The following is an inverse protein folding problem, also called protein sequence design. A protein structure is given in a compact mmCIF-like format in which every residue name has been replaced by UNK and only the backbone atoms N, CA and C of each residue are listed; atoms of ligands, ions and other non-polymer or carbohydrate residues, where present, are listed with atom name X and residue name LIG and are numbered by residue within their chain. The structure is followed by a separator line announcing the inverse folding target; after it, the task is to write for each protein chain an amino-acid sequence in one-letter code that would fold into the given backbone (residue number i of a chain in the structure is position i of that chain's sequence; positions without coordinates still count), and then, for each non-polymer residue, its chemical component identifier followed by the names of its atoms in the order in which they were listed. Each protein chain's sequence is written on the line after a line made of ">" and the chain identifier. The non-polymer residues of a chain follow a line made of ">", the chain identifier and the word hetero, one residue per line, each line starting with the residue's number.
data_IF_443182658346
#
_entry.id   IF_443182658346
#
_cell.length_a   1.000
_cell.length_b   1.000
_cell.length_c   1.000
_cell.angle_alpha   90.00
_cell.angle_beta   90.00
_cell.angle_gamma   90.00
#
_symmetry.space_group_name_H-M   'P 1'
#
loop_
_entity.id
_entity.type
_entity.pdbx_description
1 polymer ?
#
# COMPACT_ATOMS: atom_id res chain seq x y z
N UNK A 1 -15.88 -24.27 -22.34
CA UNK A 1 -15.13 -25.30 -22.33
C UNK A 1 -13.80 -25.40 -21.97
N UNK A 2 -13.36 -26.47 -21.28
CA UNK A 2 -12.34 -26.51 -20.74
C UNK A 2 -10.98 -26.95 -21.48
N UNK A 3 -10.60 -26.20 -22.54
CA UNK A 3 -9.59 -26.24 -22.84
C UNK A 3 -8.23 -26.62 -22.93
N UNK A 4 -8.16 -28.32 -22.99
CA UNK A 4 -6.76 -29.19 -22.56
C UNK A 4 -5.66 -27.75 -22.93
N UNK A 5 -4.46 -28.13 -22.02
CA UNK A 5 -3.38 -27.48 -21.76
C UNK A 5 -2.27 -28.16 -22.71
N UNK A 6 -1.69 -27.66 -23.87
CA UNK A 6 -0.58 -28.60 -24.85
C UNK A 6 0.41 -28.30 -24.57
N UNK A 7 1.32 -29.01 -24.46
CA UNK A 7 2.70 -28.99 -24.50
C UNK A 7 3.73 -29.13 -25.55
N UNK A 8 4.48 -28.39 -26.52
CA UNK A 8 4.98 -28.95 -27.52
C UNK A 8 6.39 -28.58 -27.23
N UNK A 9 7.24 -30.06 -27.49
CA UNK A 9 8.48 -29.83 -27.15
C UNK A 9 9.28 -29.36 -28.48
N UNK A 10 9.69 -28.34 -28.75
CA UNK A 10 10.71 -27.57 -29.72
C UNK A 10 11.98 -28.28 -30.10
N UNK A 11 12.58 -28.76 -31.20
CA UNK A 11 13.64 -29.34 -31.03
C UNK A 11 15.20 -28.85 -31.17
N UNK A 12 14.75 -27.39 -32.23
CA UNK A 12 15.84 -26.13 -32.92
C UNK A 12 14.65 -24.98 -33.06
N UNK A 13 15.10 -24.15 -32.13
CA UNK A 13 16.21 -23.49 -31.51
C UNK A 13 15.86 -24.64 -30.04
N UNK A 14 16.59 -25.08 -29.46
CA UNK A 14 16.61 -25.94 -28.03
C UNK A 14 16.43 -24.38 -27.10
N UNK A 15 16.63 -23.42 -27.31
CA UNK A 15 16.18 -21.99 -26.24
C UNK A 15 14.73 -21.45 -26.30
N UNK A 16 14.29 -22.03 -27.69
CA UNK A 16 12.76 -21.89 -27.60
C UNK A 16 11.60 -21.75 -26.46
N UNK A 17 11.05 -20.54 -26.35
CA UNK A 17 9.91 -20.58 -25.16
C UNK A 17 8.84 -19.86 -25.48
N UNK A 18 7.51 -20.32 -25.55
CA UNK A 18 6.76 -19.29 -26.17
C UNK A 18 5.25 -19.97 -25.11
N UNK A 19 4.35 -19.24 -24.94
CA UNK A 19 2.96 -19.53 -24.02
C UNK A 19 2.24 -18.80 -25.51
N UNK A 20 1.01 -20.02 -25.70
CA UNK A 20 0.21 -18.84 -26.86
C UNK A 20 -1.04 -19.53 -26.78
N UNK A 21 -2.05 -18.47 -26.41
CA UNK A 21 -3.52 -19.15 -26.00
C UNK A 21 -3.11 -21.00 -24.82
N UNK A 22 -3.62 -21.91 -25.18
CA UNK A 22 -3.51 -22.82 -24.39
C UNK A 22 -2.05 -23.70 -24.55
N UNK A 23 -1.08 -23.29 -25.62
CA UNK A 23 -0.14 -24.42 -25.71
C UNK A 23 1.35 -23.29 -25.45
N UNK A 24 2.05 -24.46 -24.87
CA UNK A 24 3.24 -23.82 -24.09
C UNK A 24 4.17 -24.68 -25.20
N UNK A 25 4.89 -23.68 -25.70
CA UNK A 25 6.03 -23.88 -26.80
C UNK A 25 7.28 -24.06 -26.00
N UNK A 26 7.85 -25.08 -25.84
CA UNK A 26 9.34 -25.42 -24.89
C UNK A 26 10.97 -25.76 -25.52
N UNK A 27 11.68 -25.35 -25.89
CA UNK A 27 12.49 -25.89 -26.68
C UNK A 27 13.34 -26.96 -25.25
N UNK A 28 13.94 -28.26 -26.07
CA UNK A 28 14.52 -29.25 -25.17
C UNK A 28 15.48 -28.92 -24.05
N UNK A 29 16.75 -27.88 -24.65
CA UNK A 29 17.00 -27.59 -23.42
C UNK A 29 16.76 -26.46 -22.19
N UNK A 30 15.64 -26.04 -22.64
CA UNK A 30 14.82 -25.12 -21.68
C UNK A 30 14.41 -26.35 -21.28
N UNK A 31 13.79 -27.50 -21.40
CA UNK A 31 12.99 -28.19 -20.91
C UNK A 31 13.22 -28.86 -19.55
N UNK A 32 15.02 -29.58 -20.38
CA UNK A 32 15.98 -30.04 -19.30
C UNK A 32 16.19 -29.28 -18.29
N UNK A 33 16.79 -28.02 -18.27
CA UNK A 33 16.45 -27.21 -17.45
C UNK A 33 15.68 -26.85 -16.01
N UNK A 34 16.09 -26.69 -15.27
CA UNK A 34 15.30 -26.68 -13.69
C UNK A 34 14.49 -25.25 -13.83
N UNK A 35 12.67 -25.67 -13.72
CA UNK A 35 12.17 -25.35 -13.44
C UNK A 35 11.02 -24.13 -14.25
N UNK A 36 12.04 -24.36 -15.77
CA UNK A 36 11.00 -23.73 -16.83
C UNK A 36 10.14 -24.25 -16.89
N UNK A 37 9.95 -25.06 -17.20
CA UNK A 37 8.60 -26.13 -17.65
C UNK A 37 7.45 -25.43 -15.98
N UNK A 38 8.09 -25.73 -15.00
CA UNK A 38 7.08 -25.33 -13.83
C UNK A 38 6.57 -24.05 -14.10
N UNK A 39 7.55 -22.70 -14.50
CA UNK A 39 7.53 -21.35 -14.59
C UNK A 39 6.32 -21.08 -15.89
N UNK A 40 6.56 -21.97 -16.63
CA UNK A 40 5.56 -22.05 -18.16
C UNK A 40 4.15 -22.52 -17.30
N UNK A 41 3.76 -23.58 -16.86
CA UNK A 41 2.47 -23.53 -16.51
C UNK A 41 1.98 -22.46 -14.97
N UNK A 42 2.55 -21.85 -14.33
CA UNK A 42 2.28 -20.92 -13.21
C UNK A 42 2.26 -19.63 -14.29
N UNK A 43 3.09 -19.73 -15.43
CA UNK A 43 2.95 -18.28 -16.09
C UNK A 43 1.23 -18.27 -16.65
N UNK A 44 0.97 -19.30 -17.38
CA UNK A 44 -0.34 -20.01 -18.09
C UNK A 44 -1.47 -19.92 -17.04
N UNK A 45 -1.14 -20.36 -15.96
CA UNK A 45 -1.98 -20.15 -15.01
C UNK A 45 -2.42 -19.16 -14.29
N UNK A 46 -1.34 -17.78 -14.35
CA UNK A 46 -1.27 -16.04 -13.95
C UNK A 46 -2.09 -16.20 -15.14
N UNK A 47 -2.02 -16.30 -16.45
CA UNK A 47 -2.84 -15.27 -17.54
C UNK A 47 -3.85 -15.72 -17.85
N UNK A 48 -4.54 -16.91 -17.05
CA UNK A 48 -5.71 -17.27 -17.54
C UNK A 48 -6.58 -16.64 -16.00
N UNK A 49 -6.13 -16.28 -15.11
CA UNK A 49 -7.01 -15.59 -13.56
C UNK A 49 -6.41 -14.14 -13.56
N UNK A 50 -5.57 -13.62 -14.34
CA UNK A 50 -4.92 -12.20 -14.37
C UNK A 50 -6.23 -11.09 -15.07
N UNK A 51 -7.21 -10.61 -14.72
CA UNK A 51 -7.64 -9.88 -15.35
C UNK A 51 -7.57 -8.43 -15.37
N UNK A 52 -6.42 -7.93 -14.92
CA UNK A 52 -5.84 -6.94 -14.23
C UNK A 52 -5.07 -6.54 -15.60
N UNK A 53 -5.06 -5.19 -16.45
CA UNK A 53 -4.28 -4.51 -17.02
C UNK A 53 -3.18 -3.08 -16.31
N UNK A 54 -2.22 -3.25 -16.18
CA UNK A 54 -1.17 -1.98 -15.66
C UNK A 54 0.09 -1.96 -16.24
N UNK A 55 0.60 -1.21 -16.19
CA UNK A 55 1.66 -0.34 -16.17
C UNK A 55 3.10 -1.37 -15.84
N UNK A 56 4.09 -2.00 -16.70
CA UNK A 56 4.77 -3.05 -15.79
C UNK A 56 3.85 -4.35 -15.58
N UNK A 57 2.88 -5.11 -16.70
CA UNK A 57 2.09 -6.23 -16.19
C UNK A 57 3.29 -7.34 -16.71
N UNK A 58 4.62 -7.35 -17.45
CA UNK A 58 5.24 -7.96 -17.49
C UNK A 58 5.83 -8.55 -16.81
N UNK A 59 6.76 -7.42 -16.10
CA UNK A 59 7.69 -7.14 -14.97
C UNK A 59 6.55 -8.09 -13.51
N UNK A 60 5.70 -8.11 -13.76
CA UNK A 60 4.43 -8.33 -12.45
C UNK A 60 4.35 -9.80 -12.44
N UNK A 61 4.32 -10.23 -13.94
CA UNK A 61 4.21 -11.83 -14.34
C UNK A 61 5.14 -12.28 -13.92
N UNK A 62 6.33 -12.21 -13.97
CA UNK A 62 8.12 -12.58 -13.53
C UNK A 62 7.96 -12.82 -12.47
N UNK A 63 7.83 -11.28 -11.75
CA UNK A 63 8.00 -11.62 -10.29
C UNK A 63 7.02 -13.09 -9.37
N UNK A 64 5.61 -12.41 -9.76
CA UNK A 64 4.54 -13.61 -9.57
C UNK A 64 4.66 -14.77 -9.73
N UNK A 65 5.12 -15.10 -10.66
CA UNK A 65 5.30 -16.46 -11.35
C UNK A 65 6.36 -17.31 -10.42
N UNK A 66 7.52 -16.17 -10.06
CA UNK A 66 8.94 -16.73 -9.25
C UNK A 66 8.35 -17.31 -7.84
N UNK A 67 7.55 -15.83 -7.22
CA UNK A 67 6.98 -16.02 -5.85
C UNK A 67 6.32 -17.43 -5.80
N UNK A 68 5.38 -17.86 -6.79
CA UNK A 68 4.34 -19.27 -6.94
C UNK A 68 5.51 -20.47 -7.14
N UNK A 69 6.21 -20.02 -8.22
CA UNK A 69 7.38 -21.24 -8.05
C UNK A 69 7.98 -21.21 -6.55
N UNK A 70 8.35 -20.29 -6.04
CA UNK A 70 8.72 -20.64 -4.79
C UNK A 70 7.71 -21.47 -3.35
N UNK A 71 6.59 -20.88 -3.89
CA UNK A 71 5.26 -21.31 -3.04
C UNK A 71 5.29 -22.85 -3.04
N UNK A 72 5.37 -23.34 -4.13
CA UNK A 72 5.54 -24.76 -4.78
C UNK A 72 6.54 -25.53 -4.42
N UNK A 73 7.62 -25.07 -4.70
CA UNK A 73 9.00 -25.90 -4.29
C UNK A 73 9.82 -25.75 -3.13
N UNK A 74 9.37 -24.57 -2.72
CA UNK A 74 9.84 -23.97 -1.07
C UNK A 74 11.29 -23.44 -1.67
N UNK A 75 11.72 -23.30 -2.95
CA UNK A 75 12.68 -22.75 -3.28
C UNK A 75 12.76 -22.32 -4.86
N UNK A 76 13.32 -20.97 -5.18
CA UNK A 76 13.50 -20.64 -6.36
C UNK A 76 14.61 -20.65 -6.76
N UNK A 77 14.88 -21.82 -7.82
CA UNK A 77 16.24 -22.44 -8.57
C UNK A 77 15.65 -22.37 -10.12
N UNK A 78 15.52 -21.34 -10.73
CA UNK A 78 15.60 -21.47 -12.30
C UNK A 78 16.81 -21.39 -12.87
N UNK A 79 17.25 -22.70 -13.67
CA UNK A 79 18.72 -22.75 -14.19
C UNK A 79 18.72 -22.50 -15.46
N UNK A 80 19.79 -21.56 -15.59
CA UNK A 80 20.33 -20.81 -16.74
C UNK A 80 20.93 -22.31 -17.59
N UNK A 81 20.15 -22.84 -19.10
CA UNK A 81 20.04 -24.08 -19.68
C UNK A 81 21.53 -24.19 -20.61
N UNK A 82 22.30 -22.94 -20.50
CA UNK A 82 23.53 -22.53 -21.04
C UNK A 82 24.76 -22.70 -20.52
N UNK A 83 24.48 -22.19 -19.18
CA UNK A 83 25.62 -21.73 -18.10
C UNK A 83 25.26 -22.66 -16.76
N UNK A 84 24.48 -23.40 -16.61
CA UNK A 84 24.32 -24.33 -15.19
C UNK A 84 24.06 -23.47 -14.01
N UNK A 85 24.11 -22.18 -14.11
CA UNK A 85 23.97 -21.20 -13.03
C UNK A 85 22.60 -20.58 -12.90
N UNK A 86 22.46 -21.02 -11.40
CA UNK A 86 21.20 -20.53 -11.24
C UNK A 86 20.58 -19.65 -10.32
N UNK A 87 19.12 -18.99 -10.21
CA UNK A 87 18.91 -17.60 -9.82
C UNK A 87 19.11 -18.11 -8.29
N UNK A 88 19.93 -16.81 -7.75
CA UNK A 88 19.89 -16.46 -6.41
C UNK A 88 19.18 -16.00 -5.21
N UNK A 89 18.38 -16.22 -4.53
CA UNK A 89 17.85 -15.41 -3.62
C UNK A 89 18.72 -14.81 -2.61
N UNK A 90 18.39 -13.39 -2.15
CA UNK A 90 19.02 -12.70 -1.01
C UNK A 90 20.58 -12.18 -1.68
N UNK A 91 20.80 -10.95 -0.73
CA UNK A 91 22.06 -10.17 -1.79
C UNK A 91 21.39 -9.12 -2.27
N UNK A 92 19.95 -9.31 -3.21
CA UNK A 92 20.56 -7.87 -4.28
C UNK A 92 20.02 -6.44 -3.19
N UNK A 93 20.36 -5.61 -3.27
CA UNK A 93 20.74 -4.18 -2.50
C UNK A 93 19.89 -3.31 -3.90
N UNK A 94 18.99 -2.32 -3.20
CA UNK A 94 18.96 -1.29 -4.09
C UNK A 94 20.06 -0.27 -4.39
N UNK A 95 20.98 0.40 -4.67
CA UNK A 95 20.46 -0.02 -6.72
C UNK A 95 20.38 -1.14 -6.98
N UNK A 96 19.56 -1.99 -8.06
CA UNK A 96 20.64 -3.29 -8.44
C UNK A 96 20.10 -3.00 -9.97
N UNK A 97 20.68 -2.01 -10.87
CA UNK A 97 20.29 -1.80 -12.26
C UNK A 97 21.16 -2.36 -13.08
N UNK A 98 20.23 -3.41 -13.88
CA UNK A 98 21.56 -3.63 -15.11
C UNK A 98 21.16 -3.20 -16.69
N UNK A 99 22.98 -2.15 -16.46
CA UNK A 99 22.41 -1.13 -17.14
C UNK A 99 22.77 -1.49 -18.85
N UNK A 100 22.85 -2.78 -18.85
CA UNK A 100 23.35 -3.70 -20.45
C UNK A 100 22.21 -4.49 -20.78
N UNK A 101 21.78 -4.91 -21.94
CA UNK A 101 21.48 -6.15 -22.63
C UNK A 101 22.83 -7.01 -22.62
N UNK A 102 23.96 -6.96 -22.42
CA UNK A 102 24.97 -7.59 -22.14
C UNK A 102 25.00 -8.61 -20.51
N UNK A 103 24.74 -7.85 -19.99
CA UNK A 103 25.12 -7.72 -18.51
C UNK A 103 23.50 -8.64 -18.18
N UNK A 104 22.46 -8.37 -18.67
CA UNK A 104 21.19 -8.84 -18.49
C UNK A 104 20.89 -10.27 -19.23
N UNK A 105 21.95 -10.74 -19.97
CA UNK A 105 22.12 -11.91 -20.50
C UNK A 105 23.39 -13.04 -20.05
N UNK A 106 23.98 -11.93 -19.29
CA UNK A 106 24.74 -12.79 -18.45
C UNK A 106 24.06 -12.87 -16.84
N UNK A 107 22.87 -12.44 -16.61
CA UNK A 107 22.41 -12.48 -15.32
C UNK A 107 21.85 -13.84 -15.08
N UNK A 108 21.39 -14.45 -14.11
CA UNK A 108 20.50 -15.61 -14.06
C UNK A 108 19.17 -15.59 -14.06
N UNK A 109 18.48 -14.19 -13.97
CA UNK A 109 17.36 -13.80 -14.17
C UNK A 109 16.85 -13.29 -15.46
N UNK A 110 16.86 -13.96 -16.42
CA UNK A 110 16.41 -13.52 -17.93
C UNK A 110 15.05 -14.56 -17.49
N UNK A 111 14.53 -13.51 -18.74
CA UNK A 111 12.87 -14.34 -18.81
C UNK A 111 13.18 -15.77 -19.78
N UNK A 112 12.34 -16.84 -19.62
CA UNK A 112 12.52 -17.43 -20.68
C UNK A 112 12.64 -17.77 -21.83
N UNK A 113 11.31 -16.29 -22.15
CA UNK A 113 10.85 -15.66 -23.85
C UNK A 113 12.67 -15.19 -24.24
N UNK A 114 13.04 -14.82 -23.07
CA UNK A 114 14.51 -14.08 -23.75
C UNK A 114 16.04 -15.22 -24.19
N UNK A 115 15.62 -15.95 -23.93
CA UNK A 115 17.10 -17.67 -24.10
C UNK A 115 17.38 -16.85 -25.64
N UNK A 116 16.37 -17.23 -26.50
CA UNK A 116 16.28 -17.01 -28.16
C UNK A 116 17.56 -15.77 -28.30
N UNK A 117 17.05 -14.78 -27.55
CA UNK A 117 17.55 -13.46 -28.03
C UNK A 117 19.31 -13.28 -27.64
N UNK A 118 19.53 -13.80 -26.13
CA UNK A 118 20.52 -13.85 -25.27
C UNK A 118 21.85 -14.72 -26.06
N UNK A 119 20.95 -15.66 -27.00
CA UNK A 119 22.09 -16.49 -27.90
C UNK A 119 22.48 -15.79 -28.56
N UNK A 120 22.36 -15.17 -29.40
CA UNK A 120 22.76 -14.39 -30.98
C UNK A 120 23.08 -12.98 -30.64
N UNK A 121 24.10 -12.50 -31.08
CA UNK A 121 24.41 -11.23 -31.13
C UNK A 121 23.73 -10.12 -31.40
N UNK A 122 23.41 -10.71 -32.84
CA UNK A 122 22.72 -10.03 -33.55
C UNK A 122 21.24 -9.49 -33.25
N UNK A 123 20.60 -10.59 -32.75
CA UNK A 123 19.03 -10.28 -32.28
C UNK A 123 18.90 -9.76 -31.00
N UNK A 124 20.49 -9.45 -30.01
CA UNK A 124 20.28 -8.83 -28.68
C UNK A 124 19.49 -7.03 -29.01
N UNK A 125 19.78 -7.27 -30.34
CA UNK A 125 19.26 -5.28 -30.52
C UNK A 125 17.80 -5.38 -30.52
N UNK A 126 17.11 -6.55 -30.84
CA UNK A 126 15.65 -6.73 -30.15
C UNK A 126 15.37 -6.79 -28.51
N UNK A 127 16.67 -6.81 -27.40
CA UNK A 127 16.14 -6.52 -26.44
C UNK A 127 16.05 -4.83 -26.03
N UNK A 128 15.19 -4.41 -25.87
CA UNK A 128 15.02 -2.95 -25.93
C UNK A 128 15.47 -2.27 -24.45
N UNK A 129 16.52 -1.22 -24.09
CA UNK A 129 17.53 -1.27 -22.86
C UNK A 129 15.89 -0.93 -21.72
N UNK A 130 14.69 -0.06 -21.98
CA UNK A 130 13.96 0.56 -21.13
C UNK A 130 13.75 -1.06 -20.49
N UNK A 131 13.11 -2.28 -21.57
CA UNK A 131 12.57 -3.68 -20.98
C UNK A 131 13.88 -4.16 -19.65
N UNK A 132 14.51 -4.05 -20.19
CA UNK A 132 16.34 -4.60 -19.35
C UNK A 132 16.33 -3.88 -18.39
N UNK A 133 16.02 -2.76 -18.00
CA UNK A 133 16.46 -2.06 -16.68
C UNK A 133 14.83 -2.39 -15.65
N UNK A 134 13.66 -2.25 -16.73
CA UNK A 134 12.29 -2.99 -15.58
C UNK A 134 12.69 -4.52 -15.03
N UNK A 135 13.27 -5.36 -15.70
CA UNK A 135 13.32 -6.68 -15.03
C UNK A 135 14.67 -6.96 -14.15
N UNK A 136 15.56 -5.71 -14.31
CA UNK A 136 16.42 -5.60 -13.42
C UNK A 136 16.01 -5.69 -12.39
N UNK A 137 15.11 -4.71 -11.37
CA UNK A 137 14.60 -4.57 -10.07
C UNK A 137 14.26 -6.31 -9.90
N UNK A 138 13.90 -7.27 -10.91
CA UNK A 138 12.84 -8.46 -10.10
C UNK A 138 13.48 -8.88 -9.07
N UNK A 139 14.52 -10.02 -9.54
CA UNK A 139 15.25 -10.09 -7.62
C UNK A 139 15.09 -9.66 -6.48
N UNK A 140 14.75 -7.88 -6.66
CA UNK A 140 14.59 -7.21 -5.55
C UNK A 140 13.29 -7.67 -5.07
N UNK A 141 12.53 -7.13 -5.85
CA UNK A 141 11.05 -7.70 -5.14
C UNK A 141 10.40 -8.74 -4.82
N UNK A 142 11.07 -10.07 -6.12
CA UNK A 142 10.76 -11.44 -5.86
C UNK A 142 11.45 -11.68 -3.90
N UNK A 143 12.97 -11.48 -4.14
CA UNK A 143 13.18 -11.81 -2.54
C UNK A 143 12.66 -10.83 -1.46
N UNK A 144 12.36 -9.73 -1.78
CA UNK A 144 11.16 -8.69 -1.16
C UNK A 144 10.20 -9.72 -0.54
N UNK A 145 9.39 -10.03 -1.39
CA UNK A 145 7.90 -10.52 -1.34
C UNK A 145 8.25 -12.47 -0.92
N UNK A 146 9.30 -13.58 -0.92
CA UNK A 146 9.28 -14.45 -0.29
C UNK A 146 10.02 -14.08 1.08
N UNK A 147 10.91 -13.17 1.30
CA UNK A 147 11.44 -12.69 2.89
C UNK A 147 9.52 -12.27 3.87
N UNK A 148 8.98 -11.72 3.10
CA UNK A 148 7.62 -11.19 3.97
C UNK A 148 6.74 -12.28 3.66
N UNK A 149 6.52 -13.03 2.86
CA UNK A 149 5.44 -14.58 3.03
C UNK A 149 6.29 -15.26 4.25
N UNK A 150 7.96 -15.34 4.26
CA UNK A 150 8.35 -16.28 5.28
C UNK A 150 8.24 -15.60 6.35
N UNK A 151 8.06 -14.90 7.04
CA UNK A 151 8.02 -13.46 8.21
C UNK A 151 6.44 -14.00 8.42
N UNK A 152 5.09 -13.99 7.68
CA UNK A 152 4.00 -14.69 8.57
C UNK A 152 4.05 -15.74 8.98
N UNK A 153 3.44 -15.95 10.46
CA UNK A 153 2.74 -17.09 10.73
C UNK A 153 2.12 -18.03 9.85
N UNK A 154 2.15 -19.42 9.92
CA UNK A 154 1.64 -20.51 9.97
C UNK A 154 0.23 -20.45 9.14
N UNK A 155 -0.66 -19.91 9.69
CA UNK A 155 -1.78 -19.24 9.84
C UNK A 155 -2.30 -18.46 8.35
N UNK A 156 -1.57 -17.36 8.86
CA UNK A 156 -1.25 -16.54 7.61
C UNK A 156 -0.80 -16.65 6.13
N UNK A 157 0.30 -17.73 6.53
CA UNK A 157 0.68 -18.58 5.07
C UNK A 157 -0.15 -18.87 4.16
N UNK A 158 -0.94 -19.90 5.41
CA UNK A 158 -2.23 -20.71 4.68
C UNK A 158 -3.20 -19.81 4.05
N UNK A 159 -3.70 -18.85 5.04
CA UNK A 159 -4.52 -17.90 4.16
C UNK A 159 -4.30 -16.94 3.37
N UNK A 160 -2.97 -16.60 3.57
CA UNK A 160 -2.64 -15.83 2.25
C UNK A 160 -2.18 -16.67 0.87
N UNK A 161 -1.66 -18.02 0.96
CA UNK A 161 -1.97 -18.70 -0.26
C UNK A 161 -3.52 -19.29 -1.05
N UNK A 162 -4.27 -19.72 0.11
CA UNK A 162 -5.87 -19.51 -0.24
C UNK A 162 -6.26 -18.33 -1.11
N UNK A 163 -5.90 -17.18 -1.20
CA UNK A 163 -6.57 -16.26 -1.93
C UNK A 163 -5.76 -15.35 -3.06
N UNK A 164 -4.81 -16.08 -3.37
CA UNK A 164 -3.63 -16.02 -4.23
C UNK A 164 -4.31 -15.60 -5.78
N UNK A 165 -5.26 -16.56 -6.08
CA UNK A 165 -6.16 -16.25 -7.38
C UNK A 165 -6.92 -15.03 -6.86
N UNK A 166 -7.56 -14.79 -5.98
CA UNK A 166 -8.33 -13.12 -6.27
C UNK A 166 -7.26 -12.46 -5.53
N UNK A 167 -5.82 -12.26 -5.42
CA UNK A 167 -5.37 -11.25 -5.20
C UNK A 167 -4.71 -10.81 -6.75
N UNK A 168 -4.80 -11.98 -8.10
CA UNK A 168 -4.25 -11.16 -9.47
C UNK A 168 -6.09 -11.26 -10.05
N UNK A 169 -6.85 -11.27 -9.97
CA UNK A 169 -7.91 -11.40 -10.20
C UNK A 169 -8.74 -9.80 -9.73
N UNK A 170 -8.77 -9.49 -8.65
CA UNK A 170 -9.24 -8.48 -8.09
C UNK A 170 -9.64 -7.08 -8.73
N UNK A 171 -10.44 -6.47 -8.77
CA UNK A 171 -10.50 -4.89 -9.09
C UNK A 171 -9.86 -3.97 -7.96
N UNK A 172 -8.75 -3.17 -8.16
CA UNK A 172 -7.97 -2.32 -7.14
C UNK A 172 -8.76 -0.85 -7.11
N UNK A 173 -8.19 -0.08 -5.63
CA UNK A 173 -9.30 0.48 -5.59
C UNK A 173 -8.01 1.37 -4.93
N UNK A 174 -7.62 2.83 -5.41
CA UNK A 174 -8.12 3.61 -6.86
C UNK A 174 -6.99 2.44 -8.16
N UNK A 175 -8.26 2.92 -8.95
CA UNK A 175 -7.95 1.60 -10.41
C UNK A 175 -6.40 1.80 -10.46
N UNK A 176 -5.66 1.02 -10.90
CA UNK A 176 -4.02 0.78 -11.82
C UNK A 176 -3.37 1.95 -12.29
N UNK A 177 -2.52 2.42 -12.88
CA UNK A 177 -1.93 3.01 -13.56
C UNK A 177 -2.13 2.31 -15.32
N UNK A 178 -2.78 2.15 -16.00
CA UNK A 178 -3.40 2.09 -17.25
C UNK A 178 -1.57 2.29 -18.11
N UNK A 179 -1.08 3.54 -17.77
CA UNK A 179 -0.15 4.15 -18.78
C UNK A 179 0.68 4.17 -18.06
N UNK A 180 2.28 4.11 -18.80
CA UNK A 180 3.46 4.98 -17.94
C UNK A 180 3.09 6.04 -17.72
N UNK A 181 2.45 6.83 -16.69
CA UNK A 181 2.47 8.23 -16.41
C UNK A 181 3.51 9.22 -16.56
N UNK A 182 4.06 9.60 -17.73
CA UNK A 182 5.27 10.12 -17.91
C UNK A 182 5.44 8.99 -19.42
N UNK A 183 4.91 10.14 -20.70
CA UNK A 183 5.29 9.67 -21.37
C UNK A 183 6.81 9.49 -22.10
N UNK A 184 7.51 8.98 -22.69
CA UNK A 184 9.18 8.81 -23.13
C UNK A 184 9.45 9.77 -22.78
N UNK A 185 9.92 10.46 -22.16
CA UNK A 185 10.53 11.36 -21.50
C UNK A 185 12.18 10.92 -21.86
N UNK A 186 12.61 11.42 -23.10
CA UNK A 186 13.94 10.44 -23.95
C UNK A 186 15.23 10.63 -22.96
N UNK A 187 15.35 10.91 -21.87
CA UNK A 187 16.58 11.30 -20.67
C UNK A 187 15.62 10.65 -19.39
N UNK A 188 15.14 10.11 -19.03
CA UNK A 188 14.49 9.44 -17.81
C UNK A 188 15.78 8.83 -17.35
N UNK A 189 16.69 8.88 -16.32
CA UNK A 189 17.25 7.83 -15.18
C UNK A 189 17.21 6.81 -15.67
N UNK A 190 18.27 5.48 -15.73
CA UNK A 190 17.57 4.17 -15.66
C UNK A 190 17.08 3.64 -13.84
N UNK A 191 17.89 4.19 -13.07
CA UNK A 191 17.12 4.38 -11.64
C UNK A 191 16.15 4.80 -11.45
N UNK A 192 15.26 6.06 -12.27
CA UNK A 192 13.81 6.04 -11.82
C UNK A 192 13.13 5.32 -12.56
N UNK A 193 13.26 4.91 -13.79
CA UNK A 193 12.49 3.68 -14.41
C UNK A 193 12.57 2.57 -13.53
N UNK A 194 13.84 2.20 -13.14
CA UNK A 194 13.53 1.21 -12.19
C UNK A 194 13.30 1.08 -10.81
N UNK A 195 12.76 2.63 -10.33
CA UNK A 195 12.02 3.26 -8.86
C UNK A 195 10.35 3.10 -9.35
N UNK A 196 10.09 3.55 -10.37
CA UNK A 196 9.06 3.72 -10.79
C UNK A 196 8.14 1.97 -10.88
N UNK A 197 8.85 1.14 -11.60
CA UNK A 197 8.55 -0.31 -11.63
C UNK A 197 8.50 -0.20 -10.17
N UNK A 198 9.17 -0.65 -9.07
CA UNK A 198 8.78 -1.48 -7.66
C UNK A 198 7.57 -0.18 -7.26
N UNK A 199 7.80 0.81 -7.39
CA UNK A 199 6.10 2.08 -7.00
C UNK A 199 4.49 1.40 -7.89
N UNK A 200 4.87 1.17 -8.45
CA UNK A 200 3.54 0.49 -9.43
C UNK A 200 3.22 -1.25 -9.25
N UNK A 201 4.40 -1.67 -8.58
CA UNK A 201 4.10 -3.18 -8.42
C UNK A 201 3.54 -3.07 -7.28
N UNK A 202 4.31 -2.10 -5.81
CA UNK A 202 4.05 -2.03 -4.84
C UNK A 202 2.46 -1.50 -4.44
N UNK A 203 2.64 -0.65 -5.48
CA UNK A 203 0.81 0.00 -5.73
C UNK A 203 -0.27 -0.94 -5.93
N UNK A 204 0.24 -1.55 -6.88
CA UNK A 204 -0.70 -3.10 -7.26
C UNK A 204 -1.43 -3.86 -5.62
N UNK A 205 0.01 -4.06 -5.14
CA UNK A 205 -0.08 -5.06 -3.56
C UNK A 205 -0.68 -3.87 -2.59
N UNK A 206 -0.58 -2.67 -2.69
CA UNK A 206 -1.75 -2.00 -1.12
C UNK A 206 -3.13 -1.76 -1.70
N UNK A 207 -3.49 -1.52 -3.32
CA UNK A 207 -4.37 -0.82 -3.71
C UNK A 207 -5.53 -1.87 -3.68
N UNK A 208 -5.05 -3.39 -3.65
CA UNK A 208 -5.67 -4.98 -3.43
C UNK A 208 -7.13 -4.37 -2.61
N UNK A 209 -8.01 -5.01 -2.99
CA UNK A 209 -9.20 -5.35 -2.11
C UNK A 209 -8.91 -6.38 -0.68
N UNK A 210 -8.46 -7.16 -0.76
CA UNK A 210 -7.83 -8.65 -0.22
C UNK A 210 -7.22 -7.25 1.13
N UNK A 211 -6.71 -6.00 0.82
CA UNK A 211 -6.03 -5.58 1.92
C UNK A 211 -7.04 -5.30 3.10
N UNK A 212 -8.58 -4.58 2.79
CA UNK A 212 -9.66 -4.52 3.49
C UNK A 212 -10.08 -5.82 4.22
N UNK A 213 -10.12 -7.30 3.55
CA UNK A 213 -10.43 -8.20 3.92
C UNK A 213 -9.87 -9.31 4.57
N UNK A 214 -8.29 -9.06 4.39
CA UNK A 214 -7.80 -10.28 5.09
C UNK A 214 -6.25 -9.75 5.58
N UNK A 215 -5.92 -9.90 7.16
CA UNK A 215 -5.25 -9.77 7.52
C UNK A 215 -3.54 -10.06 6.98
N UNK A 216 -3.61 -11.45 6.62
CA UNK A 216 -2.30 -12.10 6.26
C UNK A 216 -1.99 -10.87 4.64
N UNK A 217 -2.75 -10.42 4.67
CA UNK A 217 -2.30 -9.87 3.13
C UNK A 217 -1.51 -8.28 3.86
N UNK A 218 -2.40 -7.33 4.47
CA UNK A 218 -2.21 -6.27 5.28
C UNK A 218 -0.41 -6.49 6.11
N UNK A 219 -0.67 -7.94 6.53
CA UNK A 219 0.76 -7.75 6.91
C UNK A 219 2.12 -8.37 6.19
N UNK A 220 1.81 -8.96 5.04
CA UNK A 220 2.49 -9.48 3.64
C UNK A 220 3.11 -8.04 3.26
N UNK A 221 2.12 -6.92 2.81
CA UNK A 221 2.24 -5.88 2.57
C UNK A 221 3.27 -4.36 3.04
N UNK A 222 3.05 -4.72 4.56
CA UNK A 222 3.94 -4.13 5.68
C UNK A 222 5.17 -5.06 5.20
N UNK A 223 5.11 -5.95 5.48
CA UNK A 223 6.68 -6.70 5.64
C UNK A 223 7.06 -6.40 4.24
N UNK A 224 6.71 -6.52 2.96
CA UNK A 224 7.11 -6.45 1.66
C UNK A 224 7.72 -4.71 2.05
N UNK A 225 7.09 -3.71 2.64
CA UNK A 225 7.93 -2.21 2.78
C UNK A 225 9.09 -2.61 3.33
N UNK A 226 9.03 -2.89 4.38
CA UNK A 226 10.31 -3.23 5.62
C UNK A 226 11.40 -4.03 4.90
N UNK A 227 11.20 -5.04 4.33
CA UNK A 227 12.36 -5.66 3.53
C UNK A 227 12.65 -4.90 2.39
N UNK A 228 12.19 -4.23 1.56
CA UNK A 228 12.74 -3.31 0.44
C UNK A 228 12.95 -2.67 1.19
N UNK A 229 13.02 -1.38 2.07
CA UNK A 229 13.58 -0.15 2.72
C UNK A 229 14.67 -0.80 3.44
N UNK A 230 14.46 -2.48 4.15
CA UNK A 230 16.14 -3.06 4.88
C UNK A 230 17.25 -3.48 3.24
N UNK A 231 16.29 -3.62 2.18
CA UNK A 231 17.98 -3.88 1.10
C UNK A 231 17.69 -2.42 0.76
N UNK A 232 17.33 -1.12 1.09
CA UNK A 232 18.19 0.04 0.55
C UNK A 232 17.21 1.00 -0.55
N UNK A 233 16.03 0.54 -0.16
CA UNK A 233 15.01 1.30 -0.98
C UNK A 233 14.18 2.24 -0.34
N UNK A 234 14.77 3.48 -0.35
CA UNK A 234 14.56 4.72 -0.04
C UNK A 234 13.21 5.40 -0.44
N UNK A 235 13.06 5.03 -1.95
CA UNK A 235 11.81 6.14 -2.57
C UNK A 235 10.54 5.26 -2.02
N UNK A 236 9.34 6.58 -2.07
CA UNK A 236 8.02 5.72 -1.75
C UNK A 236 7.85 4.62 -1.93
N UNK A 237 7.14 3.63 -1.25
CA UNK A 237 6.37 2.71 -1.42
C UNK A 237 5.20 2.99 -2.18
N UNK A 238 4.33 3.54 -2.48
CA UNK A 238 3.88 4.30 -2.75
C UNK A 238 2.32 5.35 -1.90
N UNK A 239 1.50 5.51 -2.55
CA UNK A 239 -0.01 6.07 -1.43
C UNK A 239 0.01 5.51 -0.89
N UNK A 240 -0.77 5.83 0.83
CA UNK A 240 -1.01 5.32 1.56
C UNK A 240 -2.78 5.82 1.47
N UNK A 241 -4.20 4.74 1.78
CA UNK A 241 -5.58 5.72 2.02
C UNK A 241 -5.81 4.24 2.98
N UNK A 242 -6.87 5.07 4.00
CA UNK A 242 -6.96 4.15 5.44
C UNK A 242 -8.91 5.08 5.71
N UNK A 243 -9.66 4.38 6.40
CA UNK A 243 -11.04 4.75 6.69
C UNK A 243 -10.16 5.40 8.22
N UNK A 244 -9.67 4.98 9.07
CA UNK A 244 -9.33 6.12 10.39
C UNK A 244 -7.69 5.84 10.34
N UNK A 245 -7.10 7.15 10.35
CA UNK A 245 -6.04 7.73 11.41
C UNK A 245 -5.67 8.23 12.41
N UNK A 246 -5.11 7.49 13.21
CA UNK A 246 -4.80 8.22 14.60
C UNK A 246 -3.54 8.72 14.91
N UNK A 247 -3.50 9.60 15.22
CA UNK A 247 -2.03 10.65 15.29
C UNK A 247 -1.80 11.04 16.54
N UNK A 248 -0.57 10.69 17.08
CA UNK A 248 0.08 10.91 18.37
C UNK A 248 1.68 11.42 18.05
N UNK A 249 1.83 12.56 19.27
CA UNK A 249 3.32 12.78 19.06
C UNK A 249 4.30 12.31 19.25
N UNK A 250 4.09 11.18 20.28
CA UNK A 250 4.63 10.03 21.04
C UNK A 250 4.90 9.01 20.17
N UNK A 251 6.19 8.38 20.63
CA UNK A 251 6.44 7.47 19.96
C UNK A 251 5.74 6.18 20.52
N UNK A 252 4.83 5.31 19.59
CA UNK A 252 4.17 4.23 19.98
C UNK A 252 5.20 3.03 19.82
N UNK A 253 4.71 2.46 20.80
CA UNK A 253 5.00 1.03 21.13
C UNK A 253 3.77 -0.24 20.84
N UNK A 254 4.06 -1.08 19.83
CA UNK A 254 3.33 -2.62 20.01
C UNK A 254 2.81 -3.27 21.22
N UNK A 255 3.53 -2.70 22.50
CA UNK A 255 3.05 -3.57 23.54
C UNK A 255 2.67 -2.31 24.84
N UNK A 256 2.26 -1.63 23.98
CA UNK A 256 1.32 -0.36 24.75
C UNK A 256 -0.23 -0.72 24.65
N UNK A 257 -0.96 -0.08 25.80
CA UNK A 257 -2.23 -0.36 25.79
C UNK A 257 -3.10 0.19 24.74
N UNK A 258 -2.58 1.56 24.52
CA UNK A 258 -3.32 2.18 23.09
C UNK A 258 -2.85 1.48 22.10
N UNK A 259 -1.82 1.22 21.90
CA UNK A 259 -1.54 0.28 20.41
C UNK A 259 -2.62 -1.38 20.29
N UNK A 260 -2.72 -1.54 21.25
CA UNK A 260 -3.20 -3.13 21.71
C UNK A 260 -4.60 -2.79 21.54
N UNK A 261 -5.43 -1.87 22.14
CA UNK A 261 -7.09 -1.15 21.92
C UNK A 261 -6.89 -1.00 20.47
N UNK A 262 -6.27 -0.59 19.30
CA UNK A 262 -6.76 0.16 18.06
C UNK A 262 -6.26 -1.39 17.54
N UNK A 263 -5.40 -2.23 17.62
CA UNK A 263 -4.79 -3.72 17.34
C UNK A 263 -6.07 -4.77 17.31
N UNK A 264 -6.87 -4.87 18.38
CA UNK A 264 -8.40 -5.25 18.96
C UNK A 264 -9.68 -4.76 18.13
N UNK A 265 -9.48 -3.60 17.87
CA UNK A 265 -10.21 -2.67 17.17
C UNK A 265 -10.20 -2.81 15.52
N UNK A 266 -9.08 -3.18 14.75
CA UNK A 266 -8.72 -3.48 13.44
C UNK A 266 -9.12 -4.79 13.43
N UNK A 267 -8.86 -5.70 14.34
CA UNK A 267 -9.05 -7.58 14.62
C UNK A 267 -11.24 -7.34 13.93
N UNK A 268 -11.57 -6.68 14.67
CA UNK A 268 -12.80 -6.50 15.47
C UNK A 268 -13.50 -5.93 13.86
N UNK A 269 -13.04 -5.56 13.49
CA UNK A 269 -13.94 -4.73 12.15
C UNK A 269 -12.63 -4.56 10.89
N UNK A 270 -12.66 -5.86 10.62
CA UNK A 270 -11.28 -6.00 9.30
C UNK A 270 -11.80 -5.05 8.16
N UNK A 271 -13.06 -5.01 8.01
CA UNK A 271 -13.54 -4.12 6.57
C UNK A 271 -13.36 -2.52 6.67
N UNK A 272 -12.32 -2.44 8.19
CA UNK A 272 -11.93 -1.05 8.15
C UNK A 272 -10.65 -0.87 8.57
N UNK A 273 -9.87 0.14 7.37
CA UNK A 273 -8.42 0.05 7.60
C UNK A 273 -8.22 0.93 8.36
N UNK A 274 -7.38 0.91 9.60
CA UNK A 274 -6.89 1.95 10.58
C UNK A 274 -5.26 1.41 10.64
N UNK A 275 -5.03 2.46 10.83
CA UNK A 275 -3.85 3.08 10.78
C UNK A 275 -3.28 4.21 12.39
N UNK A 276 -2.17 3.56 12.95
CA UNK A 276 -1.54 4.56 13.67
C UNK A 276 -0.49 5.66 13.22
N UNK A 277 -0.57 6.42 13.31
CA UNK A 277 0.58 7.44 12.93
C UNK A 277 1.16 8.26 14.21
N UNK A 278 2.83 7.76 14.26
CA UNK A 278 3.79 8.72 15.40
C UNK A 278 4.76 9.06 14.64
N UNK A 279 5.78 9.64 15.62
CA UNK A 279 6.52 10.70 15.10
C UNK A 279 7.24 10.23 13.94
N UNK A 280 7.62 8.67 14.04
CA UNK A 280 8.64 8.15 12.99
C UNK A 280 8.31 7.24 12.08
N UNK A 281 6.68 6.60 12.72
CA UNK A 281 6.74 5.14 11.96
C UNK A 281 4.92 5.38 11.79
N UNK A 282 4.35 4.53 10.63
CA UNK A 282 2.71 4.29 10.73
C UNK A 282 2.85 2.99 10.96
N UNK A 283 1.67 2.41 11.54
CA UNK A 283 1.51 1.17 11.88
C UNK A 283 0.34 0.86 11.17
N UNK A 284 0.03 -0.28 10.32
CA UNK A 284 -0.74 -0.33 9.30
C UNK A 284 -1.80 -1.54 10.18
N UNK A 285 -2.40 -1.65 10.67
CA UNK A 285 -3.21 -2.53 11.21
C UNK A 285 -3.61 -3.27 10.57
N UNK A 286 -3.82 -4.61 10.93
CA UNK A 286 -3.36 -5.48 12.25
C UNK A 286 -1.76 -5.35 12.44
N UNK A 287 -0.91 -5.37 11.31
CA UNK A 287 0.75 -5.48 11.13
C UNK A 287 1.03 -4.67 12.75
N UNK A 288 2.18 -5.59 13.54
CA UNK A 288 2.83 -4.79 14.48
C UNK A 288 3.93 -4.48 14.38
N UNK A 289 4.22 -4.44 13.02
CA UNK A 289 5.40 -4.03 12.37
C UNK A 289 5.35 -2.61 11.92
N UNK A 290 5.89 -1.73 11.90
CA UNK A 290 5.69 -0.20 11.53
C UNK A 290 6.38 -0.48 10.45
N UNK A 291 5.70 0.95 9.43
CA UNK A 291 6.66 1.19 8.27
C UNK A 291 7.32 3.08 8.60
N UNK A 292 8.18 3.32 7.69
CA UNK A 292 8.58 4.58 8.10
C UNK A 292 7.65 5.66 7.97
N UNK A 293 6.95 6.70 8.13
CA UNK A 293 5.51 7.31 7.50
C UNK A 293 6.42 8.04 6.09
N UNK A 294 8.04 8.71 6.23
CA UNK A 294 8.80 9.43 5.42
C UNK A 294 8.81 8.48 4.25
N UNK A 295 8.58 7.01 4.12
CA UNK A 295 8.44 6.58 3.26
C UNK A 295 7.62 6.09 2.49
N UNK A 296 6.61 7.12 2.24
CA UNK A 296 5.13 7.23 1.63
C UNK A 296 5.24 8.74 0.71
N UNK A 297 4.61 8.10 -0.25
CA UNK A 297 4.51 9.80 -1.22
C UNK A 297 3.23 10.07 -0.37
N UNK A 298 2.25 9.35 -0.34
CA UNK A 298 1.38 10.22 -0.18
C UNK A 298 0.14 9.34 1.37
N UNK A 299 0.00 9.91 2.64
CA UNK A 299 -1.46 9.65 3.38
C UNK A 299 -1.90 9.95 3.31
N UNK A 300 -3.93 9.42 3.30
CA UNK A 300 -4.59 9.53 3.01
C UNK A 300 -5.50 8.87 4.24
N UNK A 301 -6.26 9.96 4.83
CA UNK A 301 -7.34 9.51 5.79
C UNK A 301 -8.77 9.62 5.71
N UNK A 302 -10.14 8.98 5.52
CA UNK A 302 -11.38 9.78 5.45
C UNK A 302 -11.14 10.27 6.79
N UNK A 303 -11.09 9.68 8.06
CA UNK A 303 -11.18 10.25 9.38
C UNK A 303 -9.72 10.11 10.04
N UNK A 304 -9.59 11.22 10.44
CA UNK A 304 -8.18 11.61 10.93
C UNK A 304 -9.00 12.02 12.81
N UNK A 305 -8.26 10.89 13.81
CA UNK A 305 -8.09 11.29 15.16
C UNK A 305 -6.94 11.69 15.19
N UNK A 306 -6.43 12.87 16.37
CA UNK A 306 -5.08 13.97 16.41
C UNK A 306 -5.43 14.15 18.16
N UNK A 307 -4.76 13.64 19.01
CA UNK A 307 -4.64 14.06 20.46
C UNK A 307 -3.73 14.96 20.69
N UNK A 308 -4.25 16.24 21.05
CA UNK A 308 -3.55 17.53 21.22
C UNK A 308 -3.94 18.09 23.08
N UNK A 309 -2.81 18.42 23.27
CA UNK A 309 -3.29 19.10 24.53
C UNK A 309 -2.95 20.42 24.50
N UNK A 310 -3.90 21.48 25.34
CA UNK A 310 -3.61 23.35 25.05
C UNK A 310 -4.31 23.97 23.78
N UNK A 311 -4.11 24.80 23.64
CA UNK A 311 -4.22 25.51 22.98
C UNK A 311 -4.35 25.20 21.46
N UNK A 312 -5.04 25.61 20.58
CA UNK A 312 -4.65 25.28 19.24
C UNK A 312 -5.61 26.62 17.82
N UNK A 313 -5.05 27.11 17.12
CA UNK A 313 -5.46 27.84 15.91
C UNK A 313 -6.05 27.16 14.74
N UNK A 314 -6.55 27.76 13.93
CA UNK A 314 -7.00 26.60 12.46
C UNK A 314 -6.12 26.86 11.47
N UNK A 315 -4.61 27.47 11.66
CA UNK A 315 -3.21 27.06 11.43
C UNK A 315 -3.25 25.65 11.49
N UNK A 316 -3.60 25.27 12.73
CA UNK A 316 -2.65 23.79 13.45
C UNK A 316 -3.81 22.79 12.32
N UNK A 317 -5.21 23.07 12.43
CA UNK A 317 -6.29 22.23 11.80
C UNK A 317 -6.10 22.43 10.42
N UNK A 318 -5.42 23.26 9.22
CA UNK A 318 -5.69 23.38 8.03
C UNK A 318 -4.54 22.52 7.97
N UNK A 319 -3.57 22.04 8.52
CA UNK A 319 -2.06 21.46 8.33
C UNK A 319 -2.32 19.73 8.16
N UNK A 320 -3.90 19.89 8.37
CA UNK A 320 -4.17 18.00 7.94
C UNK A 320 -5.10 18.25 6.45
N UNK A 321 -4.92 19.35 6.15
CA UNK A 321 -6.26 19.78 4.40
C UNK A 321 -5.17 18.16 3.19
N UNK A 322 -3.88 18.04 3.52
CA UNK A 322 -3.61 17.06 2.72
C UNK A 322 -3.79 15.43 3.13
N UNK A 323 -4.03 15.17 4.35
CA UNK A 323 -3.85 13.96 5.03
C UNK A 323 -5.89 13.74 5.37
N UNK A 324 -6.73 14.44 5.46
CA UNK A 324 -7.95 13.93 5.82
C UNK A 324 -9.42 14.95 5.74
N UNK A 325 -10.06 14.02 5.29
CA UNK A 325 -11.10 14.95 5.17
C UNK A 325 -12.03 15.75 6.31
N UNK A 326 -12.33 14.53 7.63
CA UNK A 326 -12.90 15.13 8.50
C UNK A 326 -11.52 14.64 9.84
N UNK A 327 -11.31 15.65 10.57
CA UNK A 327 -10.30 15.86 11.69
C UNK A 327 -11.05 15.69 13.46
N UNK A 328 -10.81 14.95 13.96
CA UNK A 328 -11.44 15.33 15.17
C UNK A 328 -9.84 15.13 16.12
N UNK A 329 -9.75 16.64 16.88
CA UNK A 329 -8.63 16.88 17.64
C UNK A 329 -10.06 16.69 18.93
N UNK A 330 -8.72 15.87 19.58
CA UNK A 330 -9.45 14.83 21.14
C UNK A 330 -8.17 15.85 22.31
N UNK A 331 -9.30 16.29 23.43
CA UNK A 331 -8.29 16.82 24.14
C UNK A 331 -7.67 15.68 25.19
N UNK A 332 -6.42 15.70 24.61
CA UNK A 332 -6.11 14.12 25.83
C UNK A 332 -5.06 14.38 26.74
N UNK A 333 -5.40 15.62 27.73
CA UNK A 333 -4.19 15.96 28.90
C UNK A 333 -4.43 14.98 30.02
N UNK A 334 -3.29 14.54 30.46
CA UNK A 334 -3.17 13.76 31.09
C UNK A 334 -3.06 11.59 30.73
N UNK A 335 -2.90 11.45 29.25
CA UNK A 335 -2.54 10.09 28.94
C UNK A 335 -3.74 9.70 29.23
N UNK A 336 -5.10 10.02 29.05
CA UNK A 336 -6.47 9.27 28.93
C UNK A 336 -6.48 8.29 27.92
N UNK A 337 -6.67 7.27 28.22
CA UNK A 337 -7.40 6.10 27.34
C UNK A 337 -8.10 6.61 26.24
N UNK A 338 -8.20 6.56 25.19
CA UNK A 338 -9.68 6.74 24.41
C UNK A 338 -10.07 5.74 23.81
N UNK A 339 -11.35 5.62 24.19
CA UNK A 339 -12.17 4.35 23.40
C UNK A 339 -12.67 5.26 22.33
N UNK A 340 -12.51 4.25 20.87
CA UNK A 340 -13.18 4.38 19.32
C UNK A 340 -13.84 3.35 19.27
N UNK A 341 -14.76 2.48 19.88
CA UNK A 341 -15.51 1.50 19.34
C UNK A 341 -16.54 2.00 18.98
N UNK A 342 -17.07 2.94 19.67
CA UNK A 342 -18.66 3.46 19.41
C UNK A 342 -18.40 4.36 18.46
N UNK A 343 -17.02 5.05 18.25
CA UNK A 343 -16.33 6.24 17.08
C UNK A 343 -16.97 6.03 16.15
N UNK A 344 -16.14 4.18 16.00
CA UNK A 344 -16.39 3.33 14.19
C UNK A 344 -17.71 3.33 14.01
N UNK A 345 -18.71 3.32 15.08
CA UNK A 345 -19.94 3.10 14.35
C UNK A 345 -20.89 3.88 14.07
N UNK A 346 -20.76 4.98 15.28
CA UNK A 346 -21.79 6.23 15.52
C UNK A 346 -21.21 7.22 15.28
N UNK A 347 -20.14 7.29 14.60
CA UNK A 347 -19.09 8.74 14.53
C UNK A 347 -18.78 9.43 16.21
N UNK A 348 -18.71 10.78 15.84
CA UNK A 348 -18.91 11.69 17.34
C UNK A 348 -19.77 11.86 17.94
N UNK A 349 -21.00 11.12 18.13
CA UNK A 349 -21.98 10.99 18.92
C UNK A 349 -21.67 9.55 19.92
N UNK A 350 -21.05 8.77 18.92
CA UNK A 350 -21.12 7.50 19.75
C UNK A 350 -19.86 7.82 20.65
N UNK A 351 -18.74 8.49 20.14
CA UNK A 351 -17.09 8.81 20.37
C UNK A 351 -17.12 9.27 21.97
N UNK A 352 -18.53 10.63 21.91
CA UNK A 352 -18.85 11.47 23.07
C UNK A 352 -19.83 10.30 24.55
N UNK A 353 -20.45 9.49 23.56
CA UNK A 353 -21.42 8.68 24.50
C UNK A 353 -20.12 7.95 25.24
N UNK A 354 -19.19 7.33 24.80
CA UNK A 354 -18.27 6.63 24.94
C UNK A 354 -17.09 7.12 26.73
N UNK A 355 -17.12 8.24 25.76
CA UNK A 355 -15.76 9.31 26.79
C UNK A 355 -16.14 10.18 26.93
N UNK A 356 -16.95 9.91 28.12
CA UNK A 356 -17.96 10.87 28.98
C UNK A 356 -16.55 12.17 29.89
N UNK A 357 -15.66 12.03 29.68
CA UNK A 357 -14.36 12.63 30.61
C UNK A 357 -13.23 12.91 29.65
N UNK A 358 -13.78 13.40 27.86
CA UNK A 358 -12.98 13.47 27.54
C UNK A 358 -13.35 14.78 26.50
N UNK A 359 -12.93 15.88 26.11
CA UNK A 359 -13.25 16.99 25.54
C UNK A 359 -12.67 16.61 23.87
N UNK A 360 -14.03 17.22 22.76
CA UNK A 360 -13.26 17.16 21.34
C UNK A 360 -13.66 17.94 20.74
N UNK A 361 -13.13 18.09 19.52
CA UNK A 361 -13.81 19.15 18.42
C UNK A 361 -13.83 18.39 16.88
N UNK A 362 -14.72 17.83 16.15
CA UNK A 362 -14.82 17.51 14.61
C UNK A 362 -14.84 18.69 13.94
N UNK A 363 -14.23 18.10 12.74
CA UNK A 363 -14.13 19.30 11.38
C UNK A 363 -14.29 18.64 10.54
N UNK A 364 -15.01 19.33 9.49
CA UNK A 364 -15.09 18.64 8.04
C UNK A 364 -13.82 20.01 7.01
N UNK A 365 -12.78 19.46 7.01
CA UNK A 365 -11.97 19.92 6.53
C UNK A 365 -12.18 20.93 5.20
N UNK A 366 -12.62 19.96 4.27
CA UNK A 366 -13.19 20.72 2.81
C UNK A 366 -13.89 22.06 3.50
N UNK A 367 -14.97 21.77 4.09
CA UNK A 367 -15.48 22.95 4.59
C UNK A 367 -15.37 24.46 5.18
N UNK A 368 -14.10 24.26 5.99
CA UNK A 368 -13.21 24.97 6.63
C UNK A 368 -12.51 25.69 5.86
N UNK A 369 -11.78 25.14 4.60
CA UNK A 369 -10.80 25.80 3.43
C UNK A 369 -11.50 26.91 2.80
N UNK A 370 -13.01 26.45 2.46
CA UNK A 370 -14.00 27.65 2.42
C UNK A 370 -13.93 28.90 2.62
N UNK A 371 -13.59 28.76 4.15
CA UNK A 371 -13.76 29.95 4.54
C UNK A 371 -12.50 30.67 5.24
N UNK A 372 -11.18 30.09 4.79
CA UNK A 372 -10.00 30.22 5.39
C UNK A 372 -9.76 31.73 5.90
N UNK A 373 -10.44 32.63 5.17
CA UNK A 373 -9.31 34.09 5.33
C UNK A 373 -10.36 34.42 6.82
N UNK A 374 -12.22 34.42 6.55
CA UNK A 374 -12.65 34.10 7.88
C UNK A 374 -12.29 34.11 8.98
N UNK A 375 -11.78 32.77 9.17
CA UNK A 375 -11.19 32.00 10.60
C UNK A 375 -9.88 32.00 10.97
N UNK A 376 -8.79 32.99 9.80
CA UNK A 376 -7.33 33.02 10.54
C UNK A 376 -7.06 34.09 11.51
N UNK A 377 -7.43 34.97 12.02
CA UNK A 377 -7.75 35.76 13.12
C UNK A 377 -8.53 34.89 14.51
N UNK A 378 -8.72 33.72 14.30
CA UNK A 378 -9.26 32.99 15.31
C UNK A 378 -7.70 32.10 16.16
N UNK A 379 -7.05 32.80 16.95
CA UNK A 379 -5.63 32.75 17.99
C UNK A 379 -6.13 30.76 18.59
N UNK A 380 -7.72 30.91 19.09
CA UNK A 380 -7.84 29.69 20.04
C UNK A 380 -9.39 29.58 19.77
N UNK A 381 -9.19 28.08 18.91
CA UNK A 381 -10.23 27.16 18.15
C UNK A 381 -11.31 26.89 19.77
N UNK A 382 -10.53 26.43 21.03
CA UNK A 382 -10.89 26.20 21.65
C UNK A 382 -11.98 27.15 22.61
N UNK A 383 -11.11 28.28 22.67
CA UNK A 383 -11.94 29.51 23.41
C UNK A 383 -12.99 29.96 22.48
N UNK A 384 -13.20 30.06 21.26
CA UNK A 384 -14.16 30.01 20.03
C UNK A 384 -15.42 29.24 20.60
N UNK A 385 -14.94 27.84 20.70
CA UNK A 385 -16.46 27.20 20.96
C UNK A 385 -17.08 26.93 21.94
N UNK A 386 -15.94 27.29 23.07
CA UNK A 386 -16.70 27.87 24.53
C UNK A 386 -17.58 28.32 24.65
N UNK A 387 -17.86 29.57 24.09
CA UNK A 387 -18.52 30.31 24.16
C UNK A 387 -19.77 30.74 23.83
N UNK A 388 -19.99 29.74 22.23
CA UNK A 388 -21.06 28.80 21.75
C UNK A 388 -22.55 30.24 21.86
N UNK A 389 -21.66 31.48 21.54
CA UNK A 389 -21.98 32.72 20.80
C UNK A 389 -22.57 32.82 19.23
N UNK A 390 -23.72 32.44 18.98
CA UNK A 390 -24.30 31.90 17.76
C UNK A 390 -24.18 33.64 16.84
N UNK A 391 -24.12 34.92 17.31
CA UNK A 391 -23.92 35.84 17.11
C UNK A 391 -22.11 36.52 16.40
N UNK A 392 -21.51 35.84 17.15
CA UNK A 392 -20.09 35.80 16.85
C UNK A 392 -20.27 35.33 15.13
N UNK A 393 -19.08 36.52 14.73
CA UNK A 393 -18.82 36.54 13.12
C UNK A 393 -18.18 35.47 12.62
N UNK A 394 -17.88 35.11 13.34
CA UNK A 394 -16.82 33.95 12.79
C UNK A 394 -18.18 32.63 12.25
N UNK A 395 -18.59 32.29 13.68
CA UNK A 395 -20.01 31.80 13.50
C UNK A 395 -20.88 31.91 12.54
N UNK A 396 -21.43 33.17 12.55
CA UNK A 396 -22.04 33.61 11.47
C UNK A 396 -20.98 33.37 9.75
N UNK A 397 -19.59 33.91 9.61
CA UNK A 397 -19.79 33.06 8.29
C UNK A 397 -19.71 31.28 7.83
N UNK A 398 -19.47 30.62 8.74
CA UNK A 398 -19.63 29.16 9.41
C UNK A 398 -21.14 28.94 9.13
N UNK A 399 -22.22 30.22 8.96
CA UNK A 399 -23.84 29.89 8.79
C UNK A 399 -24.25 28.82 9.76
N UNK A 400 -23.64 28.70 11.00
CA UNK A 400 -24.51 28.27 12.79
C UNK A 400 -25.85 29.42 12.86
N UNK A 401 -26.70 27.94 12.44
CA UNK A 401 -28.10 29.06 13.01
C UNK A 401 -28.75 28.21 14.50
N UNK A 402 -28.24 27.23 14.88
CA UNK A 402 -28.71 27.14 16.29
C UNK A 402 -27.69 25.86 16.56
N UNK A 403 -27.05 25.87 17.87
CA UNK A 403 -26.54 24.58 18.71
C UNK A 403 -27.46 23.65 19.38
N UNK A 404 -27.50 22.43 18.86
CA UNK A 404 -27.97 21.47 19.31
C UNK A 404 -27.14 20.85 20.96
N UNK A 405 -27.69 20.57 21.80
CA UNK A 405 -27.24 19.66 22.56
C UNK A 405 -27.61 17.86 22.68
N UNK A 406 -26.54 17.37 22.35
CA UNK A 406 -27.16 15.84 22.42
C UNK A 406 -26.83 15.12 23.73
N UNK A 407 -27.82 15.05 24.65
CA UNK A 407 -27.40 14.17 25.71
C UNK A 407 -26.85 13.10 25.46
N UNK A 408 -27.04 11.91 25.18
CA UNK A 408 -26.39 10.93 24.83
C UNK A 408 -24.99 11.37 24.21
N UNK A 409 -24.73 12.44 23.69
CA UNK A 409 -23.18 12.37 23.26
C UNK A 409 -22.17 12.70 24.43
N UNK A 410 -23.29 14.11 25.42
CA UNK A 410 -23.02 15.10 26.06
C UNK A 410 -21.68 16.02 25.08
N UNK A 411 -22.43 16.51 24.05
CA UNK A 411 -21.84 17.10 22.99
C UNK A 411 -22.84 18.03 22.65
N UNK A 412 -22.43 19.21 21.71
CA UNK A 412 -22.90 19.97 20.78
C UNK A 412 -23.10 19.83 19.69
N UNK A 413 -23.72 19.63 18.45
CA UNK A 413 -24.21 19.43 17.09
C UNK A 413 -24.27 21.15 16.36
N UNK A 414 -23.74 21.82 16.21
CA UNK A 414 -24.39 22.78 15.32
C UNK A 414 -24.99 22.41 13.92
N UNK A 415 -26.32 23.31 13.63
CA UNK A 415 -26.90 23.04 12.67
C UNK A 415 -26.36 24.78 11.43
N UNK A 416 -25.73 24.45 10.72
CA UNK A 416 -24.95 24.95 9.78
C UNK A 416 -25.30 24.70 8.13
N UNK A 417 -25.29 25.83 7.71
CA UNK A 417 -25.04 26.08 5.90
C UNK A 417 -23.31 25.54 5.91
N UNK A 418 -22.89 25.52 6.38
CA UNK A 418 -21.46 24.98 5.97
C UNK A 418 -20.86 23.94 7.23
N UNK A 419 -20.59 23.00 7.06
CA UNK A 419 -20.32 21.53 8.12
C UNK A 419 -19.11 22.44 8.56
N UNK A 420 -18.40 23.50 9.40
CA UNK A 420 -16.91 23.35 9.28
C UNK A 420 -16.38 23.04 10.45
N UNK A 421 -17.21 22.88 11.47
CA UNK A 421 -17.14 22.17 13.15
C UNK A 421 -18.47 21.25 12.94
N UNK A 422 -18.34 19.90 12.97
CA UNK A 422 -19.82 19.26 12.91
C UNK A 422 -19.91 18.63 14.36
N UNK A 423 -19.07 18.55 15.52
CA UNK A 423 -19.63 18.51 16.67
C UNK A 423 -18.43 18.97 17.62
N UNK A 424 -18.25 19.04 18.96
CA UNK A 424 -18.19 20.07 20.01
C UNK A 424 -18.27 19.38 20.88
N UNK A 425 -17.48 19.06 22.09
CA UNK A 425 -17.35 18.85 23.68
C UNK A 425 -16.11 19.19 23.75
N UNK A 426 -16.42 20.96 25.09
CA UNK A 426 -15.13 21.60 25.54
C UNK A 426 -15.56 21.18 27.21
N UNK A 427 -14.47 20.80 27.91
CA UNK A 427 -14.46 20.86 29.29
C UNK A 427 -13.74 21.94 30.00
#
# INVERSE_FOLDING_TARGET
>A
MNSKLRLVIVQDPGSYFLIQGNTIYIGQEMLEARGHLEKALLKKWYRENSQNLFAYEGLFEEVFTDFMVYLVKGSLKLEDPFRGVQTKLNGSRWPQVLKSAQAYCQSPWKRSEHYKFCQDAKSRTELKNDQILEYSVRPLLVSSWIQSYKALSFREQYKFVTLLRELIATDHIPDLPLVRTGGVIPDTDPLTEASEAIKNISYFLTSSYLTQYSDAHRVFITLVANNLSRSGYSQSFGGAFFDVLYITDGKMSSDSDQFKQFLTLSRKNPKIKIAIKDKENLWMLPSIYPVQWSSLDSLRADRTIYNKCGHYDFKFVWSFANVTDKLMIVNGCGNKNIDLTEYLKDGPEGFGAQNKNIGFIQFHIPSLLMRKDQLSQVNNVTDLVSRREIDNPVFQSLGWREIKYSEKAGAYQPKSVVDGIEWFKVQ
#
